data_IF_868528958203
#
_entry.id   IF_868528958203
#
_cell.length_a   1.000
_cell.length_b   1.000
_cell.length_c   1.000
_cell.angle_alpha   90.00
_cell.angle_beta   90.00
_cell.angle_gamma   90.00
#
_symmetry.space_group_name_H-M   'P 1'
#
loop_
_entity.id
_entity.type
_entity.pdbx_description
1 polymer ?
#
# COMPACT_ATOMS: atom_id res chain seq x y z
N UNK A 1 -19.11 -2.85 -17.59
CA UNK A 1 -20.32 -2.38 -16.05
C UNK A 1 -19.76 -0.78 -16.54
N UNK A 2 -20.74 0.47 -16.15
CA UNK A 2 -20.43 1.49 -15.87
C UNK A 2 -20.34 1.62 -14.73
N UNK A 3 -19.30 2.30 -14.00
CA UNK A 3 -19.08 2.75 -12.78
C UNK A 3 -19.48 4.60 -12.49
N UNK A 4 -21.15 4.63 -11.45
CA UNK A 4 -21.29 5.71 -11.52
C UNK A 4 -20.44 6.56 -10.20
N UNK A 5 -20.16 7.37 -10.67
CA UNK A 5 -18.66 7.72 -10.21
C UNK A 5 -19.33 8.89 -9.22
N UNK A 6 -20.61 9.54 -9.95
CA UNK A 6 -21.39 10.40 -8.81
C UNK A 6 -22.16 9.95 -7.61
N UNK A 7 -22.45 8.49 -7.51
CA UNK A 7 -23.12 7.87 -6.65
C UNK A 7 -22.21 7.38 -6.00
N UNK A 8 -21.31 7.06 -5.94
CA UNK A 8 -19.60 6.88 -5.09
C UNK A 8 -19.52 7.70 -4.31
N UNK A 9 -19.43 7.23 -2.68
CA UNK A 9 -18.85 8.35 -1.93
C UNK A 9 -17.26 8.06 -1.78
N UNK A 10 -17.28 6.66 -1.51
CA UNK A 10 -15.89 6.45 -1.04
C UNK A 10 -14.74 6.08 -2.03
N UNK A 11 -13.40 6.71 -2.43
CA UNK A 11 -12.20 6.02 -3.31
C UNK A 11 -10.98 5.92 -2.63
N UNK A 12 -10.71 4.99 -2.66
CA UNK A 12 -9.65 4.67 -2.20
C UNK A 12 -8.47 4.30 -3.36
N UNK A 13 -7.53 5.01 -3.63
CA UNK A 13 -6.32 5.34 -4.77
C UNK A 13 -5.60 4.89 -4.27
N UNK A 14 -4.28 4.26 -5.47
CA UNK A 14 -3.05 3.81 -5.63
C UNK A 14 -2.70 5.39 -5.70
N UNK A 15 -0.80 5.80 -5.14
CA UNK A 15 -0.36 6.62 -5.48
C UNK A 15 0.85 6.54 -6.97
N UNK A 16 1.86 5.45 -6.42
CA UNK A 16 2.43 5.70 -7.85
C UNK A 16 1.98 5.04 -8.86
N UNK A 17 2.27 5.35 -10.04
CA UNK A 17 1.60 5.13 -11.37
C UNK A 17 0.21 6.00 -11.30
N UNK A 18 -0.57 5.99 -10.18
CA UNK A 18 -1.86 6.93 -10.22
C UNK A 18 -1.97 8.16 -10.16
N UNK A 19 -1.31 8.99 -9.25
CA UNK A 19 -1.25 10.10 -8.98
C UNK A 19 0.19 10.85 -9.18
N UNK A 20 1.33 9.99 -9.24
CA UNK A 20 2.60 10.47 -9.82
C UNK A 20 3.04 9.26 -10.43
N UNK A 21 4.71 9.68 -10.96
CA UNK A 21 5.41 8.38 -11.30
C UNK A 21 7.16 9.01 -10.89
N UNK A 22 7.20 8.86 -9.92
CA UNK A 22 9.20 9.43 -9.03
C UNK A 22 8.96 10.78 -8.62
N UNK A 23 8.76 11.49 -8.97
CA UNK A 23 8.53 12.82 -8.42
C UNK A 23 7.65 14.18 -9.40
N UNK A 24 7.22 12.94 -10.54
CA UNK A 24 6.22 13.57 -11.25
C UNK A 24 5.18 13.43 -10.99
N UNK A 25 4.18 14.41 -11.05
CA UNK A 25 2.40 14.48 -10.92
C UNK A 25 1.91 13.86 -12.35
N UNK A 26 1.27 13.15 -12.60
CA UNK A 26 0.77 12.19 -14.09
C UNK A 26 -0.54 13.46 -14.15
N UNK A 27 -0.41 13.54 -15.40
CA UNK A 27 -1.54 14.13 -16.40
C UNK A 27 -3.07 14.24 -15.43
N UNK A 28 -3.82 14.69 -15.64
CA UNK A 28 -5.38 14.90 -14.56
C UNK A 28 -5.19 14.34 -13.12
N UNK A 29 -4.33 14.24 -12.23
CA UNK A 29 -4.51 13.91 -11.14
C UNK A 29 -4.71 15.18 -9.90
N UNK A 30 -3.73 16.18 -10.51
CA UNK A 30 -4.45 17.36 -9.84
C UNK A 30 -5.93 17.48 -10.03
N UNK A 31 -6.65 17.75 -10.99
CA UNK A 31 -7.88 17.79 -11.58
C UNK A 31 -8.68 16.71 -11.07
N UNK A 32 -8.12 15.30 -10.37
CA UNK A 32 -9.42 14.41 -9.61
C UNK A 32 -9.08 14.58 -8.53
N UNK A 33 -8.18 15.15 -7.55
CA UNK A 33 -7.76 15.39 -6.36
C UNK A 33 -9.29 16.71 -5.97
N UNK A 34 -8.66 17.82 -7.11
CA UNK A 34 -9.65 18.99 -7.08
C UNK A 34 -11.32 18.62 -7.24
N UNK A 35 -11.55 17.35 -7.98
CA UNK A 35 -12.81 16.81 -8.32
C UNK A 35 -13.50 16.27 -6.47
N UNK A 36 -12.36 15.50 -6.16
CA UNK A 36 -12.83 14.37 -4.83
C UNK A 36 -13.05 15.73 -3.81
N UNK A 37 -12.61 16.56 -3.93
CA UNK A 37 -12.47 17.56 -2.44
C UNK A 37 -13.74 18.29 -3.10
N UNK A 38 -13.75 18.77 -4.24
CA UNK A 38 -15.22 19.57 -4.50
C UNK A 38 -16.55 19.15 -4.51
N UNK A 39 -16.52 17.91 -4.84
CA UNK A 39 -17.45 16.59 -4.92
C UNK A 39 -18.32 16.49 -3.18
N UNK A 40 -17.20 16.69 -2.29
CA UNK A 40 -17.27 16.17 -1.16
C UNK A 40 -17.06 14.73 -1.40
N UNK A 41 -16.16 14.26 -1.49
CA UNK A 41 -16.07 12.31 -1.68
C UNK A 41 -14.90 12.29 -0.78
N UNK A 42 -15.23 11.24 0.17
CA UNK A 42 -14.74 10.22 1.16
C UNK A 42 -13.09 9.52 0.30
N UNK A 43 -11.92 10.02 0.90
CA UNK A 43 -10.87 9.67 -0.19
C UNK A 43 -9.75 9.01 0.86
N UNK A 44 -8.95 8.14 0.54
CA UNK A 44 -7.60 7.64 0.76
C UNK A 44 -6.82 7.15 0.15
N UNK A 45 -5.32 7.92 -0.28
CA UNK A 45 -4.67 7.42 -0.66
C UNK A 45 -3.94 6.19 0.10
N UNK A 46 -3.89 4.80 -0.48
CA UNK A 46 -3.53 3.70 0.08
C UNK A 46 -2.18 3.16 -0.60
N UNK A 47 -1.21 3.13 -0.12
CA UNK A 47 0.29 2.81 -1.06
C UNK A 47 0.90 1.50 -0.17
N UNK A 48 1.51 0.50 -0.96
CA UNK A 48 2.32 -0.16 -0.28
C UNK A 48 3.58 0.25 0.55
N UNK A 49 4.25 1.22 0.28
CA UNK A 49 5.15 1.93 0.29
C UNK A 49 5.12 1.89 1.93
N UNK A 50 6.24 1.26 2.73
CA UNK A 50 5.94 0.75 4.22
C UNK A 50 7.47 2.14 5.13
N UNK A 51 8.03 2.41 3.91
CA UNK A 51 10.01 3.37 3.83
C UNK A 51 8.60 4.78 4.50
N UNK A 52 7.97 5.45 3.80
CA UNK A 52 7.47 7.51 4.35
C UNK A 52 6.11 6.87 5.57
N UNK A 53 6.44 7.89 5.87
CA UNK A 53 5.38 8.26 6.97
C UNK A 53 4.39 9.01 6.36
N UNK A 54 2.72 8.93 6.76
CA UNK A 54 2.18 9.79 5.76
C UNK A 54 3.02 11.54 6.24
N UNK A 55 3.22 12.11 6.64
CA UNK A 55 3.43 13.29 7.03
C UNK A 55 4.50 13.59 5.51
N UNK A 56 5.88 12.85 5.38
CA UNK A 56 6.30 12.35 4.34
C UNK A 56 5.57 12.84 2.75
N UNK A 57 4.48 11.58 3.07
CA UNK A 57 3.92 11.66 1.69
C UNK A 57 2.80 12.64 1.73
N UNK A 58 2.75 13.41 2.62
CA UNK A 58 1.88 15.19 2.27
C UNK A 58 2.98 15.55 1.57
N UNK A 59 4.05 15.66 2.31
CA UNK A 59 5.44 17.13 1.94
C UNK A 59 5.77 16.31 0.45
N UNK A 60 5.57 15.40 0.02
CA UNK A 60 5.84 14.50 -1.36
C UNK A 60 4.68 15.41 -2.46
N UNK A 61 3.80 15.20 -1.78
CA UNK A 61 2.97 15.52 -2.92
C UNK A 61 2.76 17.15 -2.78
N UNK A 62 2.68 17.74 -1.91
CA UNK A 62 3.03 19.04 -1.45
C UNK A 62 3.75 19.84 -2.95
N UNK A 63 4.89 19.36 -2.26
CA UNK A 63 6.24 19.28 -3.79
C UNK A 63 6.21 19.57 -5.09
N UNK A 64 5.18 18.17 -5.31
CA UNK A 64 4.66 18.24 -6.72
C UNK A 64 3.62 19.27 -7.23
N UNK A 65 3.10 19.95 -5.93
CA UNK A 65 1.76 20.95 -6.31
C UNK A 65 0.26 20.16 -5.76
N UNK A 66 0.40 19.37 -5.04
CA UNK A 66 -0.86 18.44 -4.45
C UNK A 66 -0.79 18.99 -3.56
N UNK A 67 -1.98 19.64 -2.74
CA UNK A 67 -2.44 19.44 -1.10
C UNK A 67 -3.37 18.63 -0.84
N UNK A 68 -3.02 17.80 -0.18
CA UNK A 68 -3.40 16.70 0.42
C UNK A 68 -3.36 16.55 2.37
N UNK A 69 -4.51 16.60 3.33
CA UNK A 69 -4.35 16.41 4.25
C UNK A 69 -3.51 15.18 4.82
N UNK A 70 -2.09 15.01 5.41
CA UNK A 70 -1.58 13.70 6.06
C UNK A 70 -2.90 12.79 6.29
N UNK A 71 -4.15 13.02 7.20
CA UNK A 71 -5.27 12.23 7.40
C UNK A 71 -5.77 10.70 6.02
N UNK A 72 -5.19 11.89 5.07
CA UNK A 72 -5.79 10.94 3.59
C UNK A 72 -4.77 9.71 3.11
N UNK A 73 -3.93 9.71 4.00
CA UNK A 73 -2.42 8.68 3.10
C UNK A 73 -2.81 7.23 4.35
N UNK A 74 -2.75 6.24 3.93
CA UNK A 74 -2.92 5.04 4.67
C UNK A 74 -1.71 4.24 3.62
N UNK A 75 -0.71 3.56 4.99
CA UNK A 75 0.25 2.82 4.56
C UNK A 75 0.52 1.73 4.87
N UNK A 76 1.33 0.31 3.80
CA UNK A 76 1.35 -0.74 4.83
C UNK A 76 1.76 -0.93 5.82
N UNK A 77 2.88 0.21 6.19
CA UNK A 77 3.20 0.29 7.36
C UNK A 77 2.64 0.17 8.75
N UNK A 78 1.66 1.40 8.48
CA UNK A 78 0.14 1.22 9.17
C UNK A 78 -0.54 0.74 9.32
N UNK A 79 -0.81 -0.24 8.40
CA UNK A 79 -1.90 -1.73 8.05
C UNK A 79 -0.94 -3.06 9.17
N UNK A 80 0.57 -2.54 8.95
CA UNK A 80 1.26 -3.76 9.64
C UNK A 80 1.34 -3.52 11.34
N UNK A 81 1.25 -2.09 11.66
CA UNK A 81 0.82 -1.21 12.85
C UNK A 81 -0.51 -1.93 13.39
N UNK A 82 -1.19 -1.80 12.79
CA UNK A 82 -2.74 -2.18 13.17
C UNK A 82 -3.23 -3.62 13.50
N UNK A 83 -2.15 -4.20 12.28
CA UNK A 83 -2.33 -5.91 12.19
C UNK A 83 -2.21 -6.79 13.75
N UNK A 84 -0.16 -5.77 14.08
CA UNK A 84 0.05 -6.19 15.73
C UNK A 84 -0.68 -5.74 16.30
N UNK A 85 -1.16 -4.61 16.38
CA UNK A 85 -2.00 -3.62 17.86
C UNK A 85 -3.59 -5.08 17.78
N UNK A 86 -3.77 -5.51 16.60
CA UNK A 86 -5.19 -6.15 16.97
C UNK A 86 -4.78 -7.15 17.41
N UNK A 87 -3.72 -8.38 16.45
CA UNK A 87 -3.70 -9.74 16.68
C UNK A 87 -2.76 -10.24 18.03
N UNK A 88 -1.76 -9.45 18.67
CA UNK A 88 -1.20 -9.44 19.76
C UNK A 88 -0.77 -8.21 20.23
N UNK A 89 -1.45 -7.23 21.25
CA UNK A 89 -1.53 -6.43 21.73
C UNK A 89 -0.28 -6.52 22.90
N UNK A 90 0.64 -5.49 23.00
CA UNK A 90 2.00 -5.70 23.68
C UNK A 90 2.97 -6.34 23.57
N UNK A 91 2.88 -6.73 21.83
CA UNK A 91 3.94 -7.52 21.71
C UNK A 91 5.31 -6.98 21.18
N UNK A 92 6.34 -7.18 21.39
CA UNK A 92 7.66 -7.12 21.02
C UNK A 92 8.14 -7.73 19.49
N UNK A 93 8.83 -6.46 18.70
CA UNK A 93 9.33 -6.90 17.20
C UNK A 93 10.90 -6.20 17.36
N UNK A 94 11.67 -7.08 16.51
CA UNK A 94 12.75 -6.51 15.86
C UNK A 94 12.31 -6.20 14.00
N UNK A 95 12.72 -5.29 13.85
CA UNK A 95 12.85 -4.40 12.67
C UNK A 95 13.35 -3.62 11.88
N UNK A 96 13.70 -4.54 10.23
CA UNK A 96 13.98 -3.86 9.07
C UNK A 96 13.10 -3.18 8.56
N UNK A 97 13.41 -1.76 8.54
CA UNK A 97 12.79 -1.07 7.57
C UNK A 97 12.95 0.06 7.72
N UNK A 98 12.34 1.62 7.39
CA UNK A 98 12.86 3.03 7.08
C UNK A 98 11.93 3.21 8.70
N UNK A 99 11.77 4.57 8.59
CA UNK A 99 11.05 5.91 9.21
C UNK A 99 9.88 5.68 9.28
N UNK A 100 8.95 5.19 8.51
CA UNK A 100 7.42 5.18 8.10
C UNK A 100 6.74 3.69 8.99
N UNK A 101 7.90 2.66 8.93
CA UNK A 101 7.55 1.58 9.39
C UNK A 101 7.87 1.53 10.98
N UNK A 102 9.05 2.26 11.66
CA UNK A 102 9.35 2.17 13.11
C UNK A 102 8.26 2.92 13.35
N UNK A 103 8.39 4.18 13.11
CA UNK A 103 7.03 5.17 13.54
C UNK A 103 5.64 4.61 13.80
N UNK A 104 5.33 4.30 12.50
CA UNK A 104 3.83 3.43 12.65
C UNK A 104 3.58 2.22 13.71
N UNK A 105 4.60 1.46 14.28
CA UNK A 105 4.69 0.45 14.92
C UNK A 105 4.81 0.68 16.44
N UNK A 106 5.80 1.99 16.85
CA UNK A 106 6.34 2.43 18.04
C UNK A 106 4.55 3.27 18.07
N UNK A 107 4.31 4.23 17.23
CA UNK A 107 2.54 4.44 18.29
C UNK A 107 1.46 3.84 17.86
N UNK A 108 1.83 2.65 17.17
CA UNK A 108 0.65 1.43 18.20
C UNK A 108 0.99 0.47 19.53
N UNK A 109 2.41 1.19 19.77
CA UNK A 109 2.54 0.68 21.17
C UNK A 109 3.36 -0.99 20.96
N UNK A 110 4.37 -1.19 20.12
CA UNK A 110 4.95 -2.41 19.47
C UNK A 110 6.60 -1.76 20.07
N UNK A 111 6.66 -2.94 21.05
CA UNK A 111 7.98 -2.84 21.92
C UNK A 111 9.29 -3.24 21.08
N UNK A 112 9.98 -2.52 20.45
CA UNK A 112 11.37 -2.95 19.74
C UNK A 112 11.75 -3.54 20.74
N UNK A 113 12.54 -4.81 20.22
CA UNK A 113 13.37 -6.21 20.93
C UNK A 113 13.78 -6.57 19.64
N UNK A 114 15.65 -6.42 19.91
CA UNK A 114 16.50 -7.35 19.44
C UNK A 114 16.95 -8.31 19.72
N UNK A 115 16.39 -9.19 21.15
CA UNK A 115 17.06 -9.95 21.73
C UNK A 115 16.01 -10.89 21.46
N UNK A 116 14.79 -11.12 22.16
CA UNK A 116 13.51 -11.75 22.27
C UNK A 116 12.36 -11.46 21.94
N UNK A 117 12.64 -11.07 20.32
CA UNK A 117 10.78 -10.11 20.21
C UNK A 117 9.86 -11.20 19.52
N UNK A 118 8.81 -11.39 20.04
CA UNK A 118 7.44 -12.23 19.07
C UNK A 118 7.60 -11.82 17.73
N UNK A 119 8.28 -10.96 17.24
CA UNK A 119 8.01 -10.66 15.63
C UNK A 119 9.17 -9.97 15.29
N UNK A 120 9.90 -11.13 13.87
CA UNK A 120 10.61 -10.14 13.21
C UNK A 120 9.51 -9.67 11.64
N UNK A 121 9.42 -8.16 12.11
CA UNK A 121 8.93 -7.46 10.97
C UNK A 121 9.79 -6.50 9.70
N UNK A 122 9.53 -7.11 8.62
CA UNK A 122 10.79 -6.74 7.69
C UNK A 122 9.84 -5.29 6.57
N UNK A 123 10.01 -4.38 6.21
CA UNK A 123 9.53 -3.57 5.12
C UNK A 123 10.71 -2.98 4.03
N UNK A 124 9.90 -2.39 3.33
CA UNK A 124 11.50 -1.40 2.44
C UNK A 124 12.50 -0.81 3.00
N UNK A 125 13.48 -0.68 2.77
CA UNK A 125 14.84 -0.44 3.40
C UNK A 125 16.00 0.06 3.05
N UNK A 126 16.98 0.28 3.38
CA UNK A 126 18.19 1.16 3.15
C UNK A 126 19.12 0.56 3.78
N UNK A 127 18.59 -0.19 4.53
CA UNK A 127 19.32 -0.94 6.08
C UNK A 127 20.08 -2.41 6.31
N UNK A 128 20.10 -2.81 5.05
CA UNK A 128 19.91 -4.36 4.72
C UNK A 128 21.59 -4.18 4.88
N UNK A 129 21.81 -5.21 5.66
CA UNK A 129 23.48 -5.74 5.87
C UNK A 129 23.01 -7.30 6.44
N UNK A 130 24.08 -8.02 6.09
CA UNK A 130 24.40 -9.64 5.95
C UNK A 130 24.15 -9.60 7.65
N UNK A 131 24.64 -9.32 8.86
CA UNK A 131 24.45 -8.87 9.89
C UNK A 131 23.24 -8.48 10.34
N UNK A 132 22.17 -7.83 10.05
CA UNK A 132 20.65 -7.92 10.32
C UNK A 132 20.13 -8.72 9.63
N UNK A 133 20.32 -9.35 8.21
CA UNK A 133 20.03 -10.54 7.95
C UNK A 133 19.99 -12.10 9.15
N UNK A 134 20.89 -12.23 9.25
CA UNK A 134 21.78 -12.99 9.77
C UNK A 134 20.87 -13.20 11.35
N UNK A 135 20.89 -12.09 11.90
CA UNK A 135 19.74 -11.63 13.06
C UNK A 135 18.41 -12.06 13.02
N UNK A 136 18.25 -11.67 11.54
CA UNK A 136 16.60 -11.64 11.11
C UNK A 136 16.43 -13.21 11.47
N UNK A 137 17.27 -14.12 10.72
CA UNK A 137 17.27 -15.71 10.58
C UNK A 137 17.35 -16.56 12.04
N UNK A 138 18.05 -15.95 12.50
CA UNK A 138 18.08 -16.61 14.26
C UNK A 138 17.08 -16.23 15.04
N UNK A 139 16.78 -15.04 15.10
CA UNK A 139 15.44 -14.34 15.49
C UNK A 139 14.06 -15.53 15.67
N UNK A 140 13.84 -15.82 14.01
CA UNK A 140 12.86 -16.61 13.27
C UNK A 140 13.06 -17.87 13.71
N UNK A 141 14.57 -18.46 13.88
CA UNK A 141 14.53 -19.98 14.03
C UNK A 141 14.41 -19.67 15.90
N UNK A 142 14.34 -19.18 16.21
CA UNK A 142 14.29 -18.95 18.02
C UNK A 142 12.79 -19.00 18.54
N UNK A 143 11.75 -18.73 16.99
CA UNK A 143 10.24 -18.65 17.20
C UNK A 143 9.71 -17.37 16.70
N UNK A 144 10.49 -16.30 17.04
CA UNK A 144 9.81 -14.92 16.18
C UNK A 144 8.89 -15.59 15.07
N UNK A 145 7.66 -14.58 15.07
CA UNK A 145 7.00 -15.05 13.74
C UNK A 145 7.20 -13.71 12.68
N UNK A 146 7.88 -13.97 11.35
CA UNK A 146 8.10 -13.31 10.45
C UNK A 146 6.62 -12.69 9.79
N UNK A 147 7.02 -11.08 9.54
CA UNK A 147 5.71 -10.29 8.79
C UNK A 147 6.77 -9.49 7.72
N UNK A 148 6.01 -9.63 7.09
CA UNK A 148 6.26 -8.57 5.49
C UNK A 148 5.11 -7.78 5.47
N UNK A 149 6.03 -6.42 5.16
CA UNK A 149 4.79 -4.73 5.22
C UNK A 149 3.98 -5.09 4.14
N UNK A 150 4.37 -5.69 3.03
CA UNK A 150 3.45 -5.68 1.69
C UNK A 150 4.49 -7.27 0.79
N UNK A 151 3.89 -7.49 -0.23
CA UNK A 151 4.05 -8.74 -0.65
C UNK A 151 4.76 -8.15 -2.25
N UNK A 152 5.60 -6.98 -2.29
CA UNK A 152 5.92 -6.47 -4.22
C UNK A 152 7.27 -6.74 -3.44
N UNK A 153 7.45 -6.92 -5.19
CA UNK A 153 8.96 -8.13 -5.25
C UNK A 153 9.94 -6.84 -5.64
N UNK A 154 9.20 -6.16 -6.25
CA UNK A 154 10.02 -4.84 -7.10
C UNK A 154 9.43 -3.81 -7.29
N UNK A 155 10.21 -2.49 -6.99
CA UNK A 155 9.60 -1.23 -7.22
C UNK A 155 10.50 -0.58 -8.02
N UNK A 156 9.81 0.14 -8.68
CA UNK A 156 10.06 1.87 -9.82
C UNK A 156 10.68 2.36 -8.97
N UNK A 157 12.08 2.70 -9.63
CA UNK A 157 13.12 3.49 -9.00
C UNK A 157 13.25 4.55 -10.47
N UNK A 158 13.95 5.99 -10.39
CA UNK A 158 14.32 6.73 -11.55
C UNK A 158 15.13 5.98 -12.34
N UNK A 159 16.03 5.31 -12.22
CA UNK A 159 16.74 4.44 -13.34
C UNK A 159 16.89 3.12 -13.08
N UNK A 160 15.50 2.17 -13.54
CA UNK A 160 15.11 0.78 -13.53
C UNK A 160 14.53 0.63 -12.21
N UNK A 161 14.63 -0.67 -11.97
CA UNK A 161 14.00 -1.30 -10.53
C UNK A 161 14.82 -1.60 -9.48
N UNK A 162 14.03 -1.69 -8.40
CA UNK A 162 14.83 -1.83 -6.58
C UNK A 162 13.91 -2.81 -6.13
N UNK A 163 15.00 -3.67 -5.36
CA UNK A 163 14.21 -4.77 -4.60
C UNK A 163 13.19 -4.48 -3.49
N UNK A 164 12.08 -4.83 -3.56
CA UNK A 164 10.74 -4.23 -2.53
C UNK A 164 10.86 -5.37 -1.29
N UNK A 165 9.90 -5.34 -0.60
CA UNK A 165 9.91 -6.08 0.31
C UNK A 165 9.48 -7.33 0.56
N UNK A 166 8.89 -8.28 -0.08
CA UNK A 166 8.99 -9.20 -0.61
C UNK A 166 10.45 -10.08 -1.21
N UNK A 167 11.00 -9.50 -1.95
CA UNK A 167 12.32 -9.66 -2.19
C UNK A 167 13.52 -9.56 -1.43
N UNK A 168 13.41 -8.44 -0.39
CA UNK A 168 14.20 -8.29 0.82
C UNK A 168 14.05 -9.39 2.23
N UNK A 169 12.93 -9.82 2.16
CA UNK A 169 12.63 -10.58 3.15
C UNK A 169 12.89 -12.16 2.47
N UNK A 170 13.16 -12.67 1.28
CA UNK A 170 13.18 -13.53 1.35
C UNK A 170 14.36 -14.60 1.06
N UNK A 171 15.77 -13.67 1.62
CA UNK A 171 16.47 -14.69 2.40
C UNK A 171 16.24 -15.16 3.67
N UNK A 172 15.50 -14.44 4.82
CA UNK A 172 14.85 -15.48 5.78
C UNK A 172 13.93 -16.04 5.77
N UNK A 173 13.25 -16.10 4.42
CA UNK A 173 12.13 -17.44 4.36
C UNK A 173 13.19 -18.39 3.58
N UNK A 174 14.05 -18.12 2.81
CA UNK A 174 14.97 -19.45 2.74
C UNK A 174 15.58 -19.89 3.60
N UNK A 175 16.53 -19.00 4.21
CA UNK A 175 17.25 -19.55 5.75
C UNK A 175 16.57 -20.31 6.72
N UNK A 176 15.02 -20.30 7.15
CA UNK A 176 14.12 -20.38 8.31
C UNK A 176 13.38 -21.49 7.45
N UNK A 177 12.87 -21.57 6.19
CA UNK A 177 12.21 -22.31 5.38
C UNK A 177 10.74 -21.69 6.36
N UNK A 178 10.22 -20.53 6.70
CA UNK A 178 9.40 -19.96 7.57
C UNK A 178 8.34 -19.04 6.35
N UNK A 179 7.56 -19.03 5.98
CA UNK A 179 6.68 -18.17 5.67
C UNK A 179 6.42 -16.88 5.58
N UNK A 180 6.76 -16.08 5.59
CA UNK A 180 5.89 -14.33 6.28
C UNK A 180 4.74 -14.19 5.69
N UNK A 181 3.85 -13.52 6.62
CA UNK A 181 2.53 -12.72 6.33
C UNK A 181 2.92 -11.62 5.98
N UNK A 182 2.06 -11.15 5.06
CA UNK A 182 2.25 -9.72 4.53
C UNK A 182 1.32 -8.48 4.50
N UNK A 183 1.18 -7.69 5.06
CA UNK A 183 0.13 -6.88 5.72
C UNK A 183 -0.90 -5.74 4.71
N UNK A 184 0.45 -5.99 3.62
CA UNK A 184 -0.13 -4.88 2.54
C UNK A 184 -1.10 -5.61 1.08
N UNK A 185 -1.31 -4.12 0.45
CA UNK A 185 -1.99 -5.19 -0.50
C UNK A 185 -1.55 -6.17 -1.22
N UNK A 186 -1.96 -7.19 -2.00
CA UNK A 186 -3.46 -7.40 -2.06
C UNK A 186 -3.98 -8.06 -1.21
N UNK A 187 -3.17 -8.46 0.35
CA UNK A 187 -4.26 -8.30 1.44
C UNK A 187 -5.40 -7.57 1.68
N UNK A 188 -6.50 -8.41 1.87
CA UNK A 188 -8.17 -7.85 1.83
C UNK A 188 -8.10 -7.01 3.60
N UNK A 189 -7.22 -7.24 4.08
CA UNK A 189 -7.47 -6.05 5.76
C UNK A 189 -7.07 -4.56 5.19
N UNK A 190 -6.07 -4.49 4.15
CA UNK A 190 -5.86 -2.89 3.74
C UNK A 190 -7.33 -2.62 3.45
N UNK A 191 -7.86 -3.11 2.42
CA UNK A 191 -8.82 -2.46 1.52
C UNK A 191 -10.42 -2.34 2.90
N UNK A 192 -10.53 -3.55 3.83
CA UNK A 192 -11.23 -3.36 5.15
C UNK A 192 -10.91 -2.29 5.78
N UNK A 193 -9.74 -1.88 6.12
CA UNK A 193 -9.46 -1.24 7.10
C UNK A 193 -9.51 0.27 6.40
N UNK A 194 -9.53 0.92 5.09
CA UNK A 194 -9.32 1.31 3.78
C UNK A 194 -11.20 2.45 4.32
N UNK A 195 -12.14 0.60 3.67
CA UNK A 195 -13.49 1.31 3.82
C UNK A 195 -13.86 1.66 5.15
N UNK A 196 -13.37 1.46 6.55
CA UNK A 196 -13.83 1.45 8.11
C UNK A 196 -13.50 3.14 7.93
N UNK A 197 -12.06 3.42 7.75
CA UNK A 197 -11.52 4.61 7.49
C UNK A 197 -12.33 5.89 6.74
N UNK A 198 -13.19 5.64 5.49
CA UNK A 198 -13.52 6.27 4.82
C UNK A 198 -15.22 6.23 5.62
N UNK A 199 -15.46 5.60 6.37
CA UNK A 199 -17.34 5.52 6.75
C UNK A 199 -17.84 4.61 5.40
N UNK A 200 -17.52 4.00 4.42
CA UNK A 200 -18.10 3.69 3.65
C UNK A 200 -18.62 1.87 3.54
N UNK A 201 -19.49 1.41 2.83
CA UNK A 201 -19.74 0.06 2.52
C UNK A 201 -19.03 0.19 1.20
N UNK A 202 -18.83 -1.51 0.79
CA UNK A 202 -17.87 -2.15 -0.26
C UNK A 202 -18.66 -1.34 -1.46
N UNK A 203 -20.20 -1.20 -1.82
CA UNK A 203 -20.99 -0.96 -2.98
C UNK A 203 -20.81 0.73 -3.20
N UNK A 204 -20.41 1.41 -2.34
CA UNK A 204 -20.45 2.67 -2.09
C UNK A 204 -19.05 3.08 -2.52
N UNK A 205 -17.81 2.36 -2.21
CA UNK A 205 -16.59 2.52 -2.31
C UNK A 205 -16.18 2.16 -3.92
N UNK A 206 -15.12 2.78 -4.81
CA UNK A 206 -14.20 2.23 -5.65
C UNK A 206 -12.71 2.29 -5.57
N UNK A 207 -12.05 1.13 -6.15
CA UNK A 207 -10.51 1.16 -5.96
C UNK A 207 -10.01 1.58 -7.21
N UNK A 208 -9.20 2.51 -7.08
CA UNK A 208 -8.20 2.96 -8.28
C UNK A 208 -7.29 2.78 -8.18
N UNK A 209 -6.08 2.04 -8.94
CA UNK A 209 -5.14 1.30 -8.75
C UNK A 209 -4.22 1.30 -10.03
N UNK A 210 -2.96 0.78 -10.75
CA UNK A 210 -2.45 0.47 -11.92
C UNK A 210 -2.04 -0.84 -11.70
N UNK A 211 -2.42 -1.59 -11.48
CA UNK A 211 -2.06 -3.30 -10.66
C UNK A 211 -2.71 -3.83 -10.55
N UNK A 212 -3.28 -4.72 -11.60
CA UNK A 212 -3.79 -5.88 -11.52
C UNK A 212 -3.75 -7.25 -10.26
N UNK A 213 -2.39 -7.44 -9.92
CA UNK A 213 -1.90 -8.09 -8.60
C UNK A 213 -1.83 -7.65 -7.25
N UNK A 214 -2.17 -6.40 -7.28
CA UNK A 214 -2.68 -6.09 -6.01
C UNK A 214 -3.63 -5.21 -5.72
N UNK A 215 -3.99 -4.11 -6.40
CA UNK A 215 -5.06 -3.04 -6.82
C UNK A 215 -6.01 -3.48 -7.01
N UNK A 216 -6.36 -4.32 -8.27
CA UNK A 216 -7.78 -4.94 -8.87
C UNK A 216 -7.67 -6.22 -7.94
N UNK A 217 -7.06 -7.04 -7.80
CA UNK A 217 -7.56 -8.07 -6.89
C UNK A 217 -7.95 -7.51 -5.32
N UNK A 218 -7.32 -7.01 -4.55
CA UNK A 218 -7.59 -6.64 -3.58
C UNK A 218 -9.07 -6.10 -3.43
N UNK A 219 -9.30 -5.13 -4.44
CA UNK A 219 -10.75 -4.43 -4.85
C UNK A 219 -11.94 -6.07 -4.92
N UNK A 220 -11.78 -6.41 -5.74
CA UNK A 220 -12.65 -7.34 -6.25
C UNK A 220 -12.81 -8.33 -5.14
N UNK A 221 -11.61 -8.63 -4.55
CA UNK A 221 -11.65 -9.75 -2.99
C UNK A 221 -12.75 -9.11 -1.96
N UNK A 222 -12.52 -7.72 -1.49
CA UNK A 222 -13.47 -6.95 -1.01
C UNK A 222 -14.43 -6.68 -1.67
N UNK A 223 -14.90 -6.85 -2.35
CA UNK A 223 -16.58 -6.74 -3.39
C UNK A 223 -16.27 -5.43 -3.31
N UNK A 224 -15.12 -4.23 -4.08
CA UNK A 224 -15.85 -3.08 -4.39
C UNK A 224 -15.56 -3.09 -5.80
N UNK A 225 -15.85 -2.13 -6.54
CA UNK A 225 -15.75 -1.75 -7.80
C UNK A 225 -14.45 -0.86 -8.24
N UNK A 226 -14.06 -2.05 -9.27
CA UNK A 226 -12.39 -1.67 -8.91
C UNK A 226 -12.14 -0.43 -10.59
N UNK A 227 -11.18 0.29 -10.80
CA UNK A 227 -10.96 0.69 -11.96
C UNK A 227 -9.29 0.68 -12.06
N UNK A 228 -9.32 0.00 -13.35
CA UNK A 228 -7.12 0.22 -13.62
C UNK A 228 -7.29 1.29 -14.43
N UNK A 229 -6.56 2.22 -14.14
CA UNK A 229 -5.52 3.20 -14.45
C UNK A 229 -4.34 2.54 -15.86
N UNK A 230 -4.06 2.91 -16.66
CA UNK A 230 -2.87 2.87 -17.70
C UNK A 230 -2.15 3.55 -17.73
N UNK A 231 -1.96 4.57 -16.63
CA UNK A 231 -0.61 5.36 -16.42
C UNK A 231 0.23 5.20 -15.54
N UNK A 232 0.29 3.83 -15.12
CA UNK A 232 1.63 2.93 -14.34
C UNK A 232 2.07 1.84 -15.17
N UNK A 233 2.14 0.77 -14.48
CA UNK A 233 2.42 -0.83 -14.77
C UNK A 233 2.24 -1.43 -15.13
N UNK A 234 0.21 -1.28 -15.92
CA UNK A 234 -0.51 -2.09 -16.64
C UNK A 234 -0.73 -1.53 -17.91
N UNK A 235 -0.98 -2.24 -18.98
CA UNK A 235 -1.65 -1.82 -20.03
C UNK A 235 -2.67 -2.43 -20.39
N UNK A 236 -3.05 -2.01 -22.09
CA UNK A 236 -4.73 -2.51 -21.80
C UNK A 236 -4.41 -4.33 -22.60
N UNK A 237 -3.47 -4.79 -22.49
CA UNK A 237 -3.75 -6.26 -22.53
C UNK A 237 -2.70 -7.12 -21.45
N UNK A 238 -2.69 -6.13 -20.25
CA UNK A 238 -2.65 -6.73 -18.82
C UNK A 238 -3.17 -7.89 -18.51
N UNK A 239 -5.21 -7.20 -18.34
CA UNK A 239 -5.58 -7.86 -17.66
C UNK A 239 -6.10 -8.97 -18.40
N UNK A 240 -5.94 -9.20 -19.54
CA UNK A 240 -6.26 -10.63 -19.73
C UNK A 240 -5.33 -11.87 -20.03
N UNK A 241 -4.58 -11.56 -19.23
CA UNK A 241 -3.78 -12.69 -18.45
C UNK A 241 -3.95 -13.09 -17.22
N UNK A 242 -5.06 -12.14 -16.67
CA UNK A 242 -5.46 -12.43 -15.52
C UNK A 242 -7.19 -13.50 -15.61
N UNK A 243 -6.90 -14.47 -14.52
CA UNK A 243 -8.43 -14.84 -14.48
C UNK A 243 -9.35 -13.65 -14.05
N UNK A 244 -9.29 -12.37 -13.41
CA UNK A 244 -10.27 -11.69 -13.12
C UNK A 244 -9.94 -10.56 -13.86
N UNK A 245 -10.77 -9.73 -13.81
CA UNK A 245 -10.91 -8.27 -14.60
C UNK A 245 -11.42 -7.05 -13.84
N UNK A 246 -11.10 -5.86 -14.20
CA UNK A 246 -10.99 -4.11 -13.47
C UNK A 246 -13.15 -4.44 -13.83
N UNK A 247 -13.44 -3.56 -12.88
CA UNK A 247 -15.08 -3.20 -13.72
C UNK A 247 -14.52 -2.11 -14.52
N UNK A 248 -13.71 -1.48 -14.29
CA UNK A 248 -13.39 -0.29 -15.62
C UNK A 248 -11.90 -0.37 -15.88
N UNK A 249 -11.89 0.34 -16.98
CA UNK A 249 -10.31 0.53 -17.35
C UNK A 249 -10.21 1.95 -17.96
N UNK A 250 -9.40 2.56 -17.71
CA UNK A 250 -9.24 4.27 -17.67
C UNK A 250 -8.32 4.62 -18.60
N UNK A 251 -7.72 5.65 -19.08
CA UNK A 251 -6.12 5.69 -19.03
C UNK A 251 -5.55 6.48 -18.16
N UNK A 252 -6.10 7.06 -17.56
CA UNK A 252 -5.74 7.66 -15.91
C UNK A 252 -6.44 8.07 -15.00
N UNK A 253 -6.24 8.72 -13.77
CA UNK A 253 -7.32 9.36 -13.10
C UNK A 253 -8.25 10.36 -13.36
N UNK A 254 -7.43 11.61 -14.12
CA UNK A 254 -8.10 12.74 -14.71
C UNK A 254 -9.16 12.24 -15.81
N UNK A 255 -9.43 10.70 -16.29
CA UNK A 255 -10.68 10.71 -16.73
C UNK A 255 -11.93 9.95 -15.57
N UNK A 256 -11.70 10.15 -14.92
CA UNK A 256 -12.74 10.12 -13.31
C UNK A 256 -13.51 11.15 -13.48
N UNK A 257 -13.37 12.20 -13.07
CA UNK A 257 -14.27 13.87 -13.53
C UNK A 257 -14.91 13.96 -14.32
N UNK A 258 -14.42 13.08 -15.62
CA UNK A 258 -15.17 13.56 -17.55
C UNK A 258 -16.39 12.70 -17.48
N UNK A 259 -16.01 10.71 -16.77
CA UNK A 259 -16.92 10.18 -16.63
C UNK A 259 -18.15 10.21 -15.76
N UNK A 260 -17.91 11.04 -14.65
CA UNK A 260 -18.55 11.42 -13.69
C UNK A 260 -19.99 12.74 -14.01
N UNK A 261 -19.36 13.34 -15.15
CA UNK A 261 -20.38 14.46 -15.87
C UNK A 261 -21.72 13.64 -16.63
#
# INVERSE_FOLDING_TARGET
MKIDFKAKKGFICDMDGVLYHGNRILPGAAEFVQWLQRENKDYLFLTNNSGMTPRELQQKLARMGLDVPEAHFYTSALATAAFLKAQAPGCSAFVIGEAGLLNALYDAGITMNDVNPDYVVIGEGRTYSLDTLTRAVNLVLQGAKLLGANSDVSGNIEKGIAPACRALIAPVEMATGKQAYFCGKPNPLMMRTGLRLLGCHSDEAVVVGDRMDTDIIAGMESGIDTVLVLSGVSDRETPRTFAYQPTMILNGVGDIPEEAE
#
